data_IF_418387687621
#
_entry.id   IF_418387687621
#
_cell.length_a   1.000
_cell.length_b   1.000
_cell.length_c   1.000
_cell.angle_alpha   90.00
_cell.angle_beta   90.00
_cell.angle_gamma   90.00
#
_symmetry.space_group_name_H-M   'P 1'
#
loop_
_entity.id
_entity.type
_entity.pdbx_description
1 polymer ?
#
# COMPACT_ATOMS: atom_id res chain seq x y z
N UNK A 1 -3.41 4.19 10.39
CA UNK A 1 -2.69 5.71 9.66
C UNK A 1 -3.59 6.62 10.23
N UNK A 2 -3.68 7.54 10.31
CA UNK A 2 -4.39 8.92 10.75
C UNK A 2 -4.06 10.09 8.91
N UNK A 3 -5.49 10.55 8.52
CA UNK A 3 -5.77 10.91 7.22
C UNK A 3 -4.65 11.84 7.39
N UNK A 4 -4.32 12.82 8.12
CA UNK A 4 -3.29 13.89 8.08
C UNK A 4 -2.00 13.76 7.60
N UNK A 5 -1.63 12.51 8.12
CA UNK A 5 -0.23 12.12 7.99
C UNK A 5 -0.17 11.80 6.51
N UNK A 6 -1.08 10.87 5.80
CA UNK A 6 -1.35 10.66 4.28
C UNK A 6 -1.32 12.35 3.25
N UNK A 7 -2.08 12.78 4.10
CA UNK A 7 -1.93 14.72 3.18
C UNK A 7 -0.87 15.10 3.22
N UNK A 8 0.29 14.73 4.13
CA UNK A 8 1.39 16.18 4.46
C UNK A 8 2.38 14.98 3.42
N UNK A 9 2.45 13.44 2.73
CA UNK A 9 2.66 13.02 2.37
C UNK A 9 2.87 13.47 0.32
N UNK A 10 4.19 13.54 -0.30
CA UNK A 10 4.43 14.17 -1.42
C UNK A 10 3.45 13.34 -2.33
N UNK A 11 3.74 12.89 -3.68
CA UNK A 11 2.94 12.12 -4.79
C UNK A 11 3.88 10.80 -4.49
N UNK A 12 5.14 11.20 -4.79
CA UNK A 12 6.24 9.79 -5.03
C UNK A 12 5.80 9.03 -3.30
N UNK A 13 6.21 9.72 -2.26
CA UNK A 13 5.74 9.05 -1.11
C UNK A 13 4.62 8.33 -0.80
N UNK A 14 3.71 8.57 -1.38
CA UNK A 14 2.77 7.83 -1.38
C UNK A 14 2.56 6.77 -2.64
N UNK A 15 3.21 6.97 -2.95
CA UNK A 15 3.55 5.35 -4.44
C UNK A 15 3.96 4.97 -3.65
N UNK A 16 5.20 4.89 -2.50
CA UNK A 16 5.90 4.14 -1.75
C UNK A 16 5.07 3.37 -0.40
N UNK A 17 4.37 4.12 -0.04
CA UNK A 17 3.85 4.10 1.32
C UNK A 17 2.85 2.98 1.01
N UNK A 18 1.89 3.21 -0.12
CA UNK A 18 1.18 2.55 -1.39
C UNK A 18 1.59 0.98 -1.32
N UNK A 19 2.83 0.87 -1.25
CA UNK A 19 3.79 -0.21 -1.89
C UNK A 19 3.64 -0.82 -0.56
N UNK A 20 3.92 -0.64 0.34
CA UNK A 20 4.91 -0.93 1.75
C UNK A 20 3.49 -1.65 2.30
N UNK A 21 2.07 -0.73 2.47
CA UNK A 21 1.05 -0.97 3.00
C UNK A 21 -0.11 -2.41 1.96
N UNK A 22 0.09 -2.86 0.67
CA UNK A 22 0.15 -3.42 -0.18
C UNK A 22 0.58 -4.82 0.08
N UNK A 23 1.93 -4.45 0.10
CA UNK A 23 2.93 -5.95 0.39
C UNK A 23 2.46 -6.07 2.17
N UNK A 24 2.70 -5.67 3.78
CA UNK A 24 1.53 -6.12 4.27
C UNK A 24 0.29 -6.62 4.43
N UNK A 25 -0.45 -5.54 3.76
CA UNK A 25 -1.60 -7.00 3.31
C UNK A 25 -1.77 -7.67 3.13
N UNK A 26 -0.47 -8.16 1.81
CA UNK A 26 -0.28 -9.83 1.65
C UNK A 26 0.16 -10.99 2.49
N UNK A 27 1.29 -10.14 3.56
CA UNK A 27 1.84 -10.60 4.75
C UNK A 27 0.90 -11.20 5.45
N UNK A 28 -0.10 -10.60 5.60
CA UNK A 28 -0.97 -10.20 6.61
C UNK A 28 -2.16 -12.17 6.14
N UNK A 29 -2.54 -11.46 4.54
CA UNK A 29 -3.15 -12.70 4.49
C UNK A 29 -2.60 -13.79 4.31
N UNK A 30 -1.26 -13.71 3.87
CA UNK A 30 -0.33 -14.90 4.03
C UNK A 30 -0.70 -15.61 5.19
N UNK A 31 -0.24 -14.75 6.71
CA UNK A 31 -0.09 -15.45 7.80
C UNK A 31 -1.50 -15.94 8.27
N UNK A 32 -2.76 -15.40 7.61
CA UNK A 32 -4.16 -15.64 8.01
C UNK A 32 -4.69 -17.39 7.68
N UNK A 33 -3.80 -17.99 6.28
CA UNK A 33 -3.95 -18.68 6.02
C UNK A 33 -3.54 -20.12 6.45
N UNK A 34 -2.21 -19.56 6.50
CA UNK A 34 -1.63 -20.57 7.50
C UNK A 34 -1.79 -21.14 9.19
N UNK A 35 -2.48 -19.96 9.96
CA UNK A 35 -2.67 -20.15 11.02
C UNK A 35 -3.71 -19.07 11.29
N UNK A 36 -4.72 -19.34 12.60
CA UNK A 36 -5.53 -17.92 12.87
C UNK A 36 -4.57 -16.91 13.33
N UNK A 37 -4.89 -15.42 13.10
CA UNK A 37 -4.46 -14.04 12.99
C UNK A 37 -4.89 -14.11 14.35
N UNK A 38 -3.42 -13.54 15.44
CA UNK A 38 -3.78 -12.75 16.52
C UNK A 38 -4.38 -11.76 16.73
N UNK A 39 -4.31 -11.20 15.82
CA UNK A 39 -5.26 -10.04 15.42
C UNK A 39 -5.89 -9.35 14.06
N UNK A 40 -7.46 -10.55 14.23
CA UNK A 40 -7.61 -10.41 12.37
C UNK A 40 -8.19 -8.71 12.18
N UNK A 41 -8.77 -7.52 13.24
CA UNK A 41 -8.64 -6.44 13.12
C UNK A 41 -7.67 -5.95 11.87
N UNK A 42 -5.81 -6.14 12.09
CA UNK A 42 -5.05 -5.83 10.97
C UNK A 42 -5.79 -5.82 9.62
N UNK A 43 -6.31 -6.75 9.31
CA UNK A 43 -6.58 -7.10 8.30
C UNK A 43 -7.08 -5.78 7.35
N UNK A 44 -8.51 -5.73 8.10
CA UNK A 44 -9.41 -4.50 8.18
C UNK A 44 -8.67 -3.01 7.97
N UNK A 45 -7.57 -2.97 9.47
CA UNK A 45 -6.86 -1.71 9.53
C UNK A 45 -6.09 -1.36 8.05
N UNK A 46 -5.39 -2.48 7.81
CA UNK A 46 -4.36 -2.19 6.24
C UNK A 46 -5.32 -2.00 5.25
N UNK A 47 -6.90 -2.54 5.13
CA UNK A 47 -7.79 -2.36 3.98
C UNK A 47 -7.84 -0.59 3.74
N UNK A 48 -8.26 -0.28 4.97
CA UNK A 48 -8.50 0.88 5.47
C UNK A 48 -7.43 2.13 4.84
N UNK A 49 -6.40 1.68 5.03
CA UNK A 49 -5.07 2.69 5.06
C UNK A 49 -4.54 2.49 3.17
N UNK A 50 -4.76 1.70 3.14
CA UNK A 50 -4.65 1.60 1.50
C UNK A 50 -5.63 2.12 1.18
N UNK A 51 -6.92 2.61 1.31
CA UNK A 51 -8.22 3.37 1.03
C UNK A 51 -7.83 4.59 1.32
N UNK A 52 -7.61 5.28 2.14
CA UNK A 52 -7.02 6.86 2.37
C UNK A 52 -5.75 7.00 1.66
N UNK A 53 -4.96 5.77 1.75
CA UNK A 53 -3.93 6.54 0.56
C UNK A 53 -4.46 6.77 -0.92
N UNK A 54 -4.68 5.76 -1.10
CA UNK A 54 -5.64 5.83 -2.86
C UNK A 54 -6.81 7.11 -2.87
N UNK A 55 -7.49 7.65 -1.87
CA UNK A 55 -8.28 8.68 -1.90
C UNK A 55 -7.33 9.75 -2.20
N UNK A 56 -6.65 10.00 -1.18
CA UNK A 56 -5.85 11.28 -1.55
C UNK A 56 -5.35 11.40 -2.59
N UNK A 57 -4.37 10.22 -3.07
CA UNK A 57 -3.85 10.52 -4.54
C UNK A 57 -5.30 10.88 -5.60
N UNK A 58 -6.12 10.34 -5.59
CA UNK A 58 -6.86 10.71 -6.55
C UNK A 58 -7.60 12.34 -6.33
N UNK A 59 -7.71 12.47 -4.75
CA UNK A 59 -8.21 13.66 -4.26
C UNK A 59 -7.01 14.90 -4.97
N UNK A 60 -5.93 14.58 -5.08
CA UNK A 60 -4.82 15.22 -6.25
C UNK A 60 -4.48 15.10 -7.28
N UNK A 61 -5.32 14.81 -8.02
CA UNK A 61 -5.58 14.07 -9.65
C UNK A 61 -4.51 13.10 -10.03
N UNK A 62 -4.08 11.89 -9.57
CA UNK A 62 -3.13 11.07 -9.61
C UNK A 62 -3.59 9.92 -10.17
N UNK A 63 -3.09 10.17 -11.66
CA UNK A 63 -4.14 9.02 -12.63
C UNK A 63 -3.67 8.01 -12.71
N UNK A 64 -2.13 7.75 -12.63
CA UNK A 64 -1.03 6.90 -13.05
C UNK A 64 -0.45 6.13 -11.92
N UNK A 65 -1.51 5.52 -10.87
CA UNK A 65 -1.26 5.02 -9.88
C UNK A 65 -0.75 3.68 -10.14
N UNK A 66 -1.35 2.99 -11.30
CA UNK A 66 -1.05 1.58 -11.68
C UNK A 66 -0.23 1.60 -12.24
N UNK A 67 0.40 2.45 -13.17
CA UNK A 67 1.78 2.64 -14.28
C UNK A 67 2.75 2.89 -13.07
N UNK A 68 2.46 3.25 -12.28
CA UNK A 68 3.84 3.58 -11.35
C UNK A 68 4.00 2.10 -9.98
N UNK A 69 2.90 1.66 -10.11
CA UNK A 69 3.48 0.20 -9.65
C UNK A 69 4.03 -0.81 -10.41
N UNK A 70 3.56 -0.82 -11.96
CA UNK A 70 4.29 -1.69 -12.87
C UNK A 70 5.69 -1.43 -12.82
N UNK A 71 6.04 -0.04 -12.79
CA UNK A 71 7.47 0.54 -12.97
C UNK A 71 7.92 0.05 -12.10
N UNK A 72 7.89 0.13 -10.47
CA UNK A 72 8.67 -0.35 -9.30
C UNK A 72 8.90 -1.79 -9.49
N UNK A 73 7.89 -2.20 -9.41
CA UNK A 73 7.93 -3.73 -10.01
C UNK A 73 8.98 -4.22 -10.82
N UNK A 74 9.09 -3.69 -11.87
CA UNK A 74 9.63 -4.05 -13.16
C UNK A 74 11.76 -3.55 -12.89
N UNK A 75 11.41 -2.84 -12.15
CA UNK A 75 12.89 -1.84 -11.27
C UNK A 75 13.45 -3.02 -9.99
N UNK A 76 12.25 -3.88 -9.32
CA UNK A 76 12.43 -4.36 -8.21
C UNK A 76 13.11 -5.86 -8.96
N UNK A 77 12.47 -6.54 -10.03
CA UNK A 77 12.65 -7.54 -10.66
C UNK A 77 14.00 -7.70 -11.47
N UNK A 78 14.95 -6.55 -11.81
CA UNK A 78 15.56 -6.59 -12.31
C UNK A 78 16.86 -6.30 -10.87
N UNK A 79 16.88 -5.97 -9.86
CA UNK A 79 17.75 -6.36 -8.83
C UNK A 79 17.99 -6.87 -7.85
N UNK A 80 17.41 -8.41 -8.76
CA UNK A 80 17.59 -9.36 -7.60
C UNK A 80 17.87 -10.35 -8.28
N UNK A 81 18.77 -10.35 -9.25
CA UNK A 81 19.37 -11.21 -10.44
C UNK A 81 21.38 -10.93 -10.33
#
# INVERSE_FOLDING_TARGET
MKIEEVRHLRIEELHVELERLRRHLFDLRAQAVTEKLENPHQLKAARKDIARVLTVMHERGETNIEQHQHRLEARAARSGG
#
